data_IF_130524561087
#
_entry.id   IF_130524561087
#
_cell.length_a   1.000
_cell.length_b   1.000
_cell.length_c   1.000
_cell.angle_alpha   90.00
_cell.angle_beta   90.00
_cell.angle_gamma   90.00
#
_symmetry.space_group_name_H-M   'P 1'
#
loop_
_entity.id
_entity.type
_entity.pdbx_description
1 polymer ?
#
# COMPACT_ATOMS: atom_id res chain seq x y z
N UNK A 1 10.96 -15.97 -1.83
CA UNK A 1 9.34 -15.40 -1.10
C UNK A 1 10.00 -15.56 0.06
N UNK A 2 9.03 -14.11 0.68
CA UNK A 2 9.86 -14.04 2.42
C UNK A 2 8.07 -13.73 2.83
N UNK A 3 7.65 -14.35 4.00
CA UNK A 3 6.73 -14.26 5.06
C UNK A 3 6.91 -12.59 5.77
N UNK A 4 5.84 -12.22 6.24
CA UNK A 4 6.15 -11.37 7.17
C UNK A 4 4.39 -11.12 8.05
N UNK A 5 4.56 -11.32 9.21
CA UNK A 5 2.89 -10.76 9.89
C UNK A 5 3.18 -9.91 10.66
N UNK A 6 2.38 -8.48 10.71
CA UNK A 6 2.18 -7.49 11.74
C UNK A 6 1.09 -6.68 11.39
N UNK A 7 1.10 -5.73 12.42
CA UNK A 7 -0.17 -4.99 12.96
C UNK A 7 0.06 -3.36 13.13
N UNK A 8 -0.20 -2.67 12.00
CA UNK A 8 0.07 -1.23 11.68
C UNK A 8 -1.44 -0.65 12.20
N UNK A 9 -1.19 0.52 12.70
CA UNK A 9 -2.41 1.58 12.82
C UNK A 9 -2.22 2.57 11.72
N UNK A 10 -3.41 2.76 11.12
CA UNK A 10 -3.60 3.46 10.07
C UNK A 10 -4.49 4.79 10.82
N UNK A 11 -4.31 6.02 10.19
CA UNK A 11 -5.07 7.04 10.55
C UNK A 11 -5.78 6.92 9.22
N UNK A 12 -7.03 6.76 8.99
CA UNK A 12 -7.63 7.08 7.91
C UNK A 12 -7.61 8.65 7.36
N UNK A 13 -7.25 9.06 6.73
CA UNK A 13 -7.76 10.60 6.40
C UNK A 13 -8.81 10.95 5.04
N UNK A 14 -9.60 11.58 5.28
CA UNK A 14 -10.70 11.56 4.09
C UNK A 14 -10.13 11.88 2.84
N UNK A 15 -8.92 12.45 2.40
CA UNK A 15 -7.97 12.19 0.96
C UNK A 15 -7.31 10.87 0.85
N UNK A 16 -7.73 9.83 0.36
CA UNK A 16 -7.42 8.47 0.19
C UNK A 16 -5.71 8.80 -0.68
N UNK A 17 -5.57 9.95 -0.71
CA UNK A 17 -4.10 10.07 -1.24
C UNK A 17 -3.35 10.51 -0.53
N UNK A 18 -3.74 10.60 0.82
CA UNK A 18 -2.55 10.87 1.55
C UNK A 18 -3.14 9.08 2.80
N UNK A 19 -1.53 9.19 3.02
CA UNK A 19 -1.55 7.42 3.94
C UNK A 19 -0.63 7.94 5.38
N UNK A 20 -1.13 7.77 6.45
CA UNK A 20 -0.78 8.27 7.67
C UNK A 20 -0.79 6.74 8.07
N UNK A 21 0.24 6.52 8.84
CA UNK A 21 0.25 5.07 10.12
C UNK A 21 1.30 4.81 10.81
N UNK A 22 1.32 4.35 11.84
CA UNK A 22 1.99 3.74 12.95
C UNK A 22 2.79 2.21 12.74
N UNK A 23 4.02 2.01 12.92
CA UNK A 23 4.45 0.95 13.02
C UNK A 23 5.82 0.92 13.92
N UNK A 24 5.98 -0.11 14.34
CA UNK A 24 7.82 -0.23 14.84
C UNK A 24 7.83 0.62 15.90
N UNK A 25 7.12 1.70 16.15
CA UNK A 25 7.96 3.12 16.95
C UNK A 25 7.62 4.12 15.94
N UNK A 26 7.77 3.69 14.40
CA UNK A 26 7.83 4.76 13.21
C UNK A 26 6.83 5.67 12.76
N UNK A 27 6.44 6.52 12.72
CA UNK A 27 5.13 7.16 11.63
C UNK A 27 5.48 7.50 10.65
N UNK A 28 5.17 6.52 9.67
CA UNK A 28 5.45 6.01 8.04
C UNK A 28 4.07 7.34 7.37
N UNK A 29 4.68 8.10 6.32
CA UNK A 29 3.94 9.08 5.64
C UNK A 29 3.77 8.63 4.45
N UNK A 30 2.97 8.41 3.45
CA UNK A 30 2.29 8.33 2.17
C UNK A 30 2.07 9.15 1.58
N UNK A 31 2.18 9.99 0.57
CA UNK A 31 1.12 11.26 -0.54
C UNK A 31 1.54 10.16 -2.01
N UNK A 32 0.30 10.22 -2.78
CA UNK A 32 0.27 10.35 -4.43
C UNK A 32 0.83 11.68 -4.61
N UNK A 33 1.89 11.21 -5.98
CA UNK A 33 2.46 12.50 -6.15
C UNK A 33 1.57 12.67 -8.17
N UNK A 34 1.43 10.80 -8.39
CA UNK A 34 0.53 11.03 -9.69
C UNK A 34 -0.32 10.08 -10.10
N UNK A 35 -1.16 9.68 -10.60
CA UNK A 35 -2.41 8.67 -11.15
C UNK A 35 -3.23 9.39 -10.49
N UNK A 36 -4.61 8.23 -9.72
CA UNK A 36 -4.17 7.08 -10.67
C UNK A 36 -4.60 7.24 -12.22
N UNK A 37 -3.33 6.43 -13.05
CA UNK A 37 -3.74 6.09 -14.17
C UNK A 37 -4.05 4.94 -14.33
N UNK A 38 -5.24 4.59 -15.50
CA UNK A 38 -5.47 3.03 -16.09
C UNK A 38 -4.56 2.26 -16.81
N UNK A 39 -4.06 0.98 -16.19
CA UNK A 39 -3.29 0.71 -17.07
C UNK A 39 -3.58 -1.00 -17.11
N UNK A 40 -3.65 -1.26 -18.35
CA UNK A 40 -3.63 -2.98 -18.51
C UNK A 40 -2.22 -3.76 -18.63
N UNK A 41 -1.54 -4.44 -17.72
CA UNK A 41 -0.78 -5.36 -18.53
C UNK A 41 -1.21 -6.34 -19.45
N UNK A 42 -2.36 -7.52 -19.32
CA UNK A 42 -3.08 -8.23 -19.64
C UNK A 42 -4.52 -8.56 -19.93
N UNK A 43 -4.80 -9.45 -20.08
CA UNK A 43 -6.24 -9.53 -20.29
C UNK A 43 -7.07 -9.90 -18.86
N UNK A 44 -6.15 -10.49 -18.66
CA UNK A 44 -6.41 -10.79 -17.20
C UNK A 44 -5.76 -10.23 -15.71
N UNK A 45 -5.00 -8.98 -16.12
CA UNK A 45 -5.08 -8.03 -15.16
C UNK A 45 -5.04 -6.37 -15.68
N UNK A 46 -5.76 -5.66 -15.28
CA UNK A 46 -5.57 -4.43 -15.17
C UNK A 46 -6.05 -3.42 -13.97
N UNK A 47 -5.30 -2.44 -13.62
CA UNK A 47 -4.88 -1.80 -12.43
C UNK A 47 -5.34 -0.27 -12.58
N UNK A 48 -4.91 0.41 -11.39
CA UNK A 48 -4.20 1.88 -11.69
C UNK A 48 -2.83 1.98 -11.04
N UNK A 49 -2.30 2.47 -11.84
CA UNK A 49 -0.78 2.81 -11.56
C UNK A 49 -1.06 4.44 -11.18
N UNK A 50 0.06 4.34 -9.56
CA UNK A 50 0.27 5.38 -9.35
C UNK A 50 1.52 5.57 -8.74
N UNK A 51 2.29 6.70 -8.51
CA UNK A 51 3.35 7.47 -7.90
C UNK A 51 3.21 7.74 -6.42
N UNK A 52 3.88 7.66 -5.19
CA UNK A 52 3.83 7.82 -4.00
C UNK A 52 5.40 8.42 -3.53
N UNK A 53 5.48 9.51 -2.82
CA UNK A 53 6.43 9.56 -2.20
C UNK A 53 5.75 8.92 -0.63
N UNK A 54 7.20 8.64 -0.35
CA UNK A 54 7.20 7.89 1.20
C UNK A 54 8.22 8.71 2.45
N UNK A 55 7.61 8.72 3.34
CA UNK A 55 8.66 9.11 4.36
C UNK A 55 8.50 8.46 6.12
N UNK A 56 9.57 7.99 6.42
CA UNK A 56 9.31 7.30 7.58
C UNK A 56 10.04 8.48 8.80
N UNK A 57 10.01 8.55 9.60
CA UNK A 57 10.11 9.43 11.13
C UNK A 57 9.99 8.78 12.05
N UNK A 58 11.80 8.20 12.89
CA UNK A 58 11.30 7.66 13.73
C UNK A 58 11.35 8.30 15.25
N UNK A 59 9.94 7.85 16.19
CA UNK A 59 9.24 8.61 16.93
C UNK A 59 9.97 8.50 18.02
N UNK A 60 11.08 9.33 18.91
CA UNK A 60 11.93 9.51 19.90
C UNK A 60 10.66 8.76 21.30
N UNK A 61 9.45 8.85 21.66
CA UNK A 61 9.01 8.33 22.60
C UNK A 61 7.38 8.00 22.07
N UNK A 62 7.29 7.02 21.40
CA UNK A 62 6.15 6.35 20.91
C UNK A 62 4.93 6.28 21.70
N UNK A 63 3.62 6.98 21.68
CA UNK A 63 2.56 7.16 22.17
C UNK A 63 1.97 5.56 22.09
N UNK A 64 2.23 5.07 23.50
CA UNK A 64 1.35 3.65 23.69
C UNK A 64 0.35 3.96 24.25
N UNK A 65 -0.77 4.81 24.65
CA UNK A 65 -1.88 5.20 24.50
C UNK A 65 -2.59 4.86 23.16
N UNK A 66 -2.27 5.20 21.90
CA UNK A 66 -2.66 4.81 20.66
C UNK A 66 -2.68 3.41 20.24
N UNK A 67 -2.27 2.99 20.71
CA UNK A 67 -1.91 1.46 20.47
C UNK A 67 -2.92 0.82 21.23
N UNK A 68 -3.39 1.25 22.55
CA UNK A 68 -4.09 0.19 23.69
C UNK A 68 -5.67 0.50 24.22
N UNK A 69 -5.81 2.09 24.03
CA UNK A 69 -6.86 2.75 24.41
C UNK A 69 -6.60 4.22 23.99
N UNK A 70 -6.69 4.50 22.09
CA UNK A 70 -6.96 5.65 21.58
C UNK A 70 -8.41 6.50 21.56
N UNK A 71 -8.44 7.62 22.84
CA UNK A 71 -9.39 8.26 23.18
C UNK A 71 -10.06 8.74 22.14
N UNK A 72 -9.67 8.99 20.95
CA UNK A 72 -9.88 9.51 19.26
C UNK A 72 -10.94 8.74 18.42
N UNK A 73 -10.71 7.20 18.89
CA UNK A 73 -11.61 6.09 18.31
C UNK A 73 -11.09 6.64 16.35
N UNK A 74 -10.23 7.15 15.78
CA UNK A 74 -9.37 7.98 14.86
C UNK A 74 -8.49 6.61 14.80
N UNK A 75 -7.66 5.84 15.00
CA UNK A 75 -6.40 4.94 14.78
C UNK A 75 -7.02 3.85 14.79
N UNK A 76 -7.00 3.23 13.71
CA UNK A 76 -7.40 1.59 13.01
C UNK A 76 -6.49 0.70 13.18
N UNK A 77 -6.31 -0.27 14.16
CA UNK A 77 -5.23 -1.62 13.53
C UNK A 77 -5.50 -2.07 12.43
N UNK A 78 -4.78 -2.79 11.96
CA UNK A 78 -5.03 -3.30 10.71
C UNK A 78 -3.47 -4.28 10.03
N UNK A 79 -4.18 -5.56 10.96
CA UNK A 79 -3.03 -6.66 10.26
C UNK A 79 -2.87 -7.64 9.08
N UNK A 80 -1.92 -7.74 9.03
CA UNK A 80 -1.14 -7.61 7.52
C UNK A 80 -0.52 -9.03 7.34
N UNK A 81 -0.85 -9.87 6.90
CA UNK A 81 0.08 -11.34 6.47
C UNK A 81 0.17 -11.17 5.38
N UNK A 82 1.78 -10.75 4.86
CA UNK A 82 2.43 -10.41 3.67
C UNK A 82 3.52 -11.24 3.08
N UNK A 83 3.23 -11.95 1.76
CA UNK A 83 4.13 -12.53 1.20
C UNK A 83 4.66 -11.42 -0.16
N UNK A 84 6.12 -11.43 -0.35
CA UNK A 84 6.94 -10.75 -0.50
C UNK A 84 7.77 -11.31 -1.94
N UNK A 85 7.70 -11.19 -3.29
CA UNK A 85 8.88 -11.43 -4.12
C UNK A 85 9.38 -10.53 -4.79
N UNK A 86 10.47 -10.30 -3.98
CA UNK A 86 11.26 -8.80 -4.35
C UNK A 86 12.77 -9.62 -6.16
N UNK A 87 12.78 -8.63 -6.71
CA UNK A 87 13.73 -8.68 -7.96
C UNK A 87 14.51 -8.11 -7.84
N UNK A 88 15.80 -8.28 -7.13
CA UNK A 88 17.02 -7.23 -7.52
C UNK A 88 17.30 -6.94 -8.94
N UNK A 89 17.97 -5.89 -9.02
CA UNK A 89 18.10 -5.55 -10.52
C UNK A 89 18.97 -6.50 -11.52
N UNK A 90 19.67 -6.91 -10.91
CA UNK A 90 20.82 -8.14 -11.44
C UNK A 90 19.91 -9.13 -12.05
N UNK A 91 18.95 -9.47 -11.19
CA UNK A 91 17.87 -10.69 -11.73
C UNK A 91 16.90 -10.43 -12.49
N UNK A 92 16.41 -9.37 -12.55
CA UNK A 92 15.28 -8.58 -13.23
C UNK A 92 15.50 -9.27 -15.23
N UNK A 93 16.98 -9.26 -15.59
CA UNK A 93 16.84 -9.10 -16.66
C UNK A 93 16.34 -10.65 -17.26
N UNK A 94 15.58 -11.68 -16.51
CA UNK A 94 15.28 -12.87 -16.55
C UNK A 94 13.42 -12.69 -16.60
N UNK A 95 13.20 -11.54 -16.20
CA UNK A 95 12.05 -11.35 -16.44
C UNK A 95 11.78 -10.33 -18.02
N UNK A 96 12.73 -9.60 -18.36
CA UNK A 96 12.23 -8.79 -19.60
C UNK A 96 13.86 -8.26 -19.71
N UNK A 97 14.22 -7.88 -21.10
CA UNK A 97 15.67 -7.68 -21.78
C UNK A 97 15.25 -6.26 -21.18
N UNK A 98 13.84 -5.83 -22.09
CA UNK A 98 13.60 -4.00 -21.77
C UNK A 98 13.81 -3.49 -20.39
N UNK A 99 14.14 -4.22 -19.30
CA UNK A 99 14.09 -3.81 -17.84
C UNK A 99 15.35 -2.17 -17.80
N UNK A 100 15.49 -1.10 -17.09
CA UNK A 100 16.74 -0.38 -17.52
C UNK A 100 17.50 -0.82 -16.25
N UNK A 101 18.67 -0.81 -16.29
CA UNK A 101 19.74 -1.45 -15.28
C UNK A 101 20.09 -0.19 -15.15
N UNK A 102 20.43 0.88 -15.23
CA UNK A 102 21.08 2.43 -14.91
C UNK A 102 19.96 3.39 -15.43
N UNK A 103 19.48 4.01 -14.33
CA UNK A 103 19.43 3.66 -13.35
C UNK A 103 18.92 2.78 -12.79
N UNK A 104 19.00 1.76 -11.89
CA UNK A 104 18.35 0.39 -11.74
C UNK A 104 17.40 0.91 -10.54
N UNK A 105 16.23 0.66 -10.88
CA UNK A 105 14.90 0.28 -9.75
C UNK A 105 14.72 -0.78 -8.91
N UNK A 106 14.51 -1.22 -8.01
CA UNK A 106 13.64 -2.68 -7.07
C UNK A 106 12.57 -2.79 -8.19
N UNK A 107 12.06 -3.84 -7.90
CA UNK A 107 10.59 -4.84 -8.19
C UNK A 107 10.21 -5.81 -7.15
N UNK A 108 9.05 -5.21 -6.81
CA UNK A 108 9.11 -6.14 -5.64
C UNK A 108 7.37 -6.47 -6.00
N UNK A 109 7.25 -7.91 -6.31
CA UNK A 109 5.08 -8.13 -6.24
C UNK A 109 5.12 -8.48 -4.68
N UNK A 110 3.89 -8.00 -4.17
CA UNK A 110 3.42 -8.49 -2.91
C UNK A 110 2.11 -8.91 -2.58
N UNK A 111 2.13 -10.27 -2.30
CA UNK A 111 0.67 -10.75 -2.13
C UNK A 111 0.10 -10.16 -0.46
N UNK A 112 -0.71 -9.84 0.02
CA UNK A 112 -1.08 -9.42 1.47
C UNK A 112 -2.68 -9.78 1.80
N UNK A 113 -2.45 -10.82 2.90
CA UNK A 113 -4.04 -10.68 3.57
C UNK A 113 -4.28 -9.77 4.53
N UNK A 114 -5.49 -8.62 4.72
CA UNK A 114 -5.26 -7.54 5.26
C UNK A 114 -6.69 -7.91 6.70
N UNK A 115 -6.25 -7.45 7.53
CA UNK A 115 -8.00 -7.66 8.48
C UNK A 115 -7.50 -6.48 9.31
N UNK A 116 -9.34 -6.18 9.37
CA UNK A 116 -9.60 -4.90 10.18
C UNK A 116 -11.03 -5.16 10.67
N UNK A 117 -10.94 -4.61 12.42
CA UNK A 117 -12.28 -4.98 12.73
C UNK A 117 -12.62 -6.44 12.37
N UNK A 118 -13.75 -6.67 12.10
CA UNK A 118 -14.37 -8.00 11.53
C UNK A 118 -14.24 -7.98 9.99
N UNK A 119 -13.36 -7.55 9.20
CA UNK A 119 -13.38 -7.87 8.02
C UNK A 119 -11.91 -7.81 7.49
N UNK A 120 -12.05 -8.89 6.42
CA UNK A 120 -10.48 -9.42 6.03
C UNK A 120 -10.77 -9.63 4.65
N UNK A 121 -9.82 -9.11 3.86
CA UNK A 121 -9.33 -8.98 2.30
C UNK A 121 -8.04 -9.48 2.05
N UNK A 122 -7.92 -9.13 0.31
CA UNK A 122 -6.50 -9.38 0.52
C UNK A 122 -6.18 -8.58 -0.58
N UNK A 123 -4.95 -7.91 -1.01
CA UNK A 123 -4.56 -7.07 -2.03
C UNK A 123 -3.21 -7.45 -2.63
N UNK A 124 -2.90 -7.50 -3.61
CA UNK A 124 -1.89 -7.55 -4.84
C UNK A 124 -1.15 -6.18 -5.27
N UNK A 125 0.07 -6.41 -5.43
CA UNK A 125 1.04 -5.07 -5.71
C UNK A 125 1.72 -5.22 -6.58
N UNK A 126 2.05 -4.87 -7.74
CA UNK A 126 3.62 -4.76 -8.20
C UNK A 126 4.28 -3.39 -7.89
N UNK A 127 5.38 -2.76 -7.06
CA UNK A 127 5.88 -1.85 -7.07
C UNK A 127 7.36 -1.68 -7.45
N UNK A 128 7.33 -1.02 -8.03
CA UNK A 128 9.07 -0.07 -8.58
C UNK A 128 9.50 0.96 -7.31
N UNK A 129 10.79 0.60 -6.75
CA UNK A 129 11.51 1.42 -5.87
C UNK A 129 13.14 1.98 -6.24
N UNK A 130 13.01 3.26 -6.29
CA UNK A 130 14.58 3.69 -6.80
C UNK A 130 14.39 4.95 -7.49
N UNK A 131 15.16 5.28 -7.98
CA UNK A 131 15.22 6.72 -8.85
C UNK A 131 14.07 6.55 -10.00
N UNK A 132 13.50 8.34 -9.84
CA UNK A 132 12.32 8.57 -10.26
C UNK A 132 12.11 7.95 -11.64
N UNK A 133 13.28 8.70 -12.51
CA UNK A 133 13.87 8.06 -14.12
C UNK A 133 13.74 6.82 -14.22
N UNK A 134 13.33 5.90 -13.28
CA UNK A 134 13.39 4.51 -14.01
C UNK A 134 12.10 3.61 -13.85
N UNK A 135 11.20 4.32 -12.74
CA UNK A 135 10.00 3.46 -12.26
C UNK A 135 8.79 3.50 -12.93
N UNK A 136 8.98 4.15 -14.23
CA UNK A 136 7.46 3.98 -15.00
C UNK A 136 8.03 2.93 -15.99
N UNK A 137 9.39 3.03 -16.38
CA UNK A 137 10.14 2.05 -17.41
C UNK A 137 9.91 0.42 -16.67
N UNK A 138 10.01 0.30 -15.72
CA UNK A 138 10.98 -0.59 -15.12
C UNK A 138 9.42 -1.47 -15.19
N UNK A 139 8.57 -0.67 -14.41
CA UNK A 139 6.82 -1.44 -13.83
C UNK A 139 6.14 -1.70 -15.12
N UNK A 140 6.41 -0.58 -16.43
CA UNK A 140 6.12 -1.30 -17.56
C UNK A 140 6.45 -2.32 -18.33
N UNK A 141 7.70 -2.74 -18.06
CA UNK A 141 8.53 -3.92 -18.91
C UNK A 141 8.34 -4.82 -17.79
N UNK A 142 8.42 -4.82 -16.26
CA UNK A 142 8.18 -6.17 -15.46
C UNK A 142 6.99 -6.56 -15.58
N UNK A 143 5.49 -5.82 -15.85
CA UNK A 143 4.07 -5.68 -15.41
C UNK A 143 3.59 -7.20 -16.66
N UNK A 144 3.59 -6.99 -17.68
CA UNK A 144 3.14 -8.19 -18.49
C UNK A 144 3.79 -9.33 -18.26
N UNK A 145 5.19 -9.69 -17.82
CA UNK A 145 5.97 -10.89 -17.53
C UNK A 145 5.22 -11.15 -16.28
N UNK A 146 4.90 -10.36 -15.11
CA UNK A 146 4.49 -10.68 -13.59
C UNK A 146 2.95 -10.98 -13.60
N UNK A 147 2.25 -10.22 -14.51
CA UNK A 147 0.97 -10.36 -14.29
C UNK A 147 0.34 -10.69 -15.38
N UNK A 148 0.87 -11.63 -16.24
CA UNK A 148 -0.19 -12.58 -17.18
C UNK A 148 -1.19 -13.14 -17.14
N UNK A 149 -1.45 -13.94 -18.35
CA UNK A 149 -2.82 -14.63 -18.67
C UNK A 149 -2.67 -15.72 -17.58
N UNK A 150 -1.86 -16.11 -16.84
CA UNK A 150 -1.76 -17.30 -16.11
C UNK A 150 -2.22 -17.64 -14.54
N UNK A 151 -2.25 -15.92 -14.18
CA UNK A 151 -3.09 -15.55 -12.97
C UNK A 151 -4.24 -16.01 -12.80
N UNK A 152 -4.50 -16.84 -11.51
CA UNK A 152 -5.63 -18.00 -11.14
C UNK A 152 -7.05 -16.96 -10.94
N UNK A 153 -6.55 -16.16 -10.86
CA UNK A 153 -7.51 -14.84 -10.83
C UNK A 153 -7.28 -13.66 -11.65
N UNK A 154 -8.53 -13.06 -12.09
CA UNK A 154 -8.41 -11.57 -12.84
C UNK A 154 -8.56 -10.32 -11.49
N UNK A 155 -7.65 -9.45 -12.15
CA UNK A 155 -7.31 -8.29 -11.01
C UNK A 155 -8.10 -7.52 -12.02
N UNK A 156 -9.25 -6.72 -11.19
CA UNK A 156 -9.78 -5.65 -11.90
C UNK A 156 -10.09 -4.45 -11.43
N UNK A 157 -9.44 -3.13 -12.31
CA UNK A 157 -9.58 -1.64 -11.82
C UNK A 157 -10.09 -0.98 -11.11
N UNK A 158 -12.06 -1.65 -10.86
CA UNK A 158 -12.50 -1.15 -9.88
C UNK A 158 -12.15 -1.80 -8.38
N UNK A 159 -11.13 -2.81 -8.13
CA UNK A 159 -10.97 -3.24 -6.95
C UNK A 159 -9.29 -2.55 -6.70
N UNK A 160 -8.67 -2.13 -7.65
CA UNK A 160 -7.54 -1.54 -7.47
C UNK A 160 -7.45 0.29 -6.82
N UNK A 161 -6.88 -0.43 -5.58
CA UNK A 161 -7.25 0.52 -4.37
C UNK A 161 -6.10 0.88 -2.93
N UNK A 162 -5.84 1.64 -2.81
CA UNK A 162 -4.75 1.42 -1.31
C UNK A 162 -5.64 0.73 -0.05
N UNK A 163 -5.21 0.76 1.19
CA UNK A 163 -5.67 0.78 1.80
C UNK A 163 -6.69 1.82 2.62
N UNK A 164 -6.57 2.83 2.72
CA UNK A 164 -6.98 4.38 3.06
C UNK A 164 -8.30 3.98 2.45
N UNK A 165 -8.34 3.71 0.87
CA UNK A 165 -10.14 3.97 0.56
C UNK A 165 -10.65 2.40 0.74
N UNK A 166 -9.66 1.76 1.14
CA UNK A 166 -10.42 0.02 2.14
C UNK A 166 -11.56 0.35 3.01
N UNK A 167 -10.52 0.97 3.65
CA UNK A 167 -10.99 1.04 4.80
C UNK A 167 -12.04 2.42 5.00
N UNK A 168 -12.35 2.98 4.48
CA UNK A 168 -13.13 4.11 4.66
C UNK A 168 -14.24 3.83 3.89
N UNK A 169 -14.52 1.89 3.15
CA UNK A 169 -15.59 1.58 2.69
C UNK A 169 -16.06 1.08 3.68
N UNK A 170 -15.29 0.34 5.01
CA UNK A 170 -15.89 -0.42 6.14
C UNK A 170 -16.94 0.50 6.97
N UNK A 171 -17.49 0.26 7.47
CA UNK A 171 -18.92 0.90 8.52
C UNK A 171 -18.45 1.21 9.90
N UNK A 172 -17.37 0.48 10.31
CA UNK A 172 -16.99 0.38 11.68
C UNK A 172 -15.78 1.15 11.50
N UNK A 173 -14.85 2.41 10.38
CA UNK A 173 -14.33 3.05 10.28
C UNK A 173 -14.72 4.77 10.33
N UNK A 174 -14.20 4.77 11.26
CA UNK A 174 -14.69 6.80 10.87
C UNK A 174 -13.52 7.74 10.40
N UNK A 175 -13.53 8.65 10.13
CA UNK A 175 -12.69 10.00 9.50
C UNK A 175 -12.86 10.87 10.87
N UNK A 176 -14.33 10.54 11.59
CA UNK A 176 -14.71 11.52 12.58
C UNK A 176 -14.16 11.40 14.29
N UNK A 177 -13.39 11.97 14.54
CA UNK A 177 -13.10 11.62 16.44
C UNK A 177 -14.28 11.45 16.94
N UNK A 178 -14.23 10.16 18.29
CA UNK A 178 -15.06 10.30 19.05
C UNK A 178 -15.42 11.37 19.68
N UNK A 179 -17.13 11.47 19.89
CA UNK A 179 -18.20 12.98 20.54
C UNK A 179 -17.37 12.90 21.88
N UNK A 180 -16.99 12.33 22.66
CA UNK A 180 -16.66 12.56 23.95
C UNK A 180 -15.25 13.70 23.58
N UNK A 181 -14.28 13.76 22.75
CA UNK A 181 -13.10 14.60 22.61
C UNK A 181 -13.48 15.66 21.28
N UNK A 182 -15.22 16.10 20.88
CA UNK A 182 -15.01 17.33 20.17
C UNK A 182 -15.37 18.24 21.23
N UNK A 183 -15.14 19.74 20.60
CA UNK A 183 -15.69 20.80 20.95
C UNK A 183 -17.26 20.37 20.80
N UNK A 184 -18.30 20.95 21.83
CA UNK A 184 -19.89 20.94 21.54
C UNK A 184 -19.88 22.11 20.39
N UNK A 185 -21.12 21.70 19.74
CA UNK A 185 -21.02 22.57 18.54
C UNK A 185 -22.63 22.96 19.55
N UNK A 186 -22.06 24.54 19.83
CA UNK A 186 -23.79 25.25 20.36
C UNK A 186 -24.18 25.37 19.09
#
# INVERSE_FOLDING_TARGET
METSTQTDLYLPAEDPAFNLKMRDGQLQIKRRLAGPLSTAFSDAASGRCEQWGKWTLDLADPPVAVWDDDPTDLWVAVEKTRHQLSFAPEEQSALSERLPTTPAATLDAELTTVEAATDTAWTFCLEAEGPVASLVDTLTAAGPAVLDETLPVALAPNQSFGYVRWLQQRPSVTTRPASGVQIPRN
#
